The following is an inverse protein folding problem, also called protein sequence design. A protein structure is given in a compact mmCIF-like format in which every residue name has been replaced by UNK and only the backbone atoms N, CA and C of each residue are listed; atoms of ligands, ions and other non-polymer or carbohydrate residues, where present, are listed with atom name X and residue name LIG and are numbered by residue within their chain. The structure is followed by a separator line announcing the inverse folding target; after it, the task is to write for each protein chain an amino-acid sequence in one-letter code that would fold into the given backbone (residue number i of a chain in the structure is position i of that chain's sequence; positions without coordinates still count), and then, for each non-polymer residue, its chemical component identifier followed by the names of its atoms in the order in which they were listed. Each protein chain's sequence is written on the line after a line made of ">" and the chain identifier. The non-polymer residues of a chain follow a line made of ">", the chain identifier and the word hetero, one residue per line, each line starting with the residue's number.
data_IF_010221138538
#
_entry.id   IF_010221138538
#
_cell.length_a   1.000
_cell.length_b   1.000
_cell.length_c   1.000
_cell.angle_alpha   90.00
_cell.angle_beta   90.00
_cell.angle_gamma   90.00
#
_symmetry.space_group_name_H-M   'P 1'
#
loop_
_entity.id
_entity.type
_entity.pdbx_description
1 polymer ?
#
# COMPACT_ATOMS: atom_id res chain seq x y z
N UNK A 1 -26.25 40.81 16.24
CA UNK A 1 -25.41 39.46 15.19
C UNK A 1 -25.94 39.63 14.16
N UNK A 2 -25.19 39.41 12.96
CA UNK A 2 -25.48 39.75 11.83
C UNK A 2 -26.07 38.40 11.08
N UNK A 3 -27.48 38.32 11.24
CA UNK A 3 -28.06 36.99 10.51
C UNK A 3 -27.25 36.39 9.55
N UNK A 4 -26.86 36.97 8.87
CA UNK A 4 -26.05 36.74 7.41
C UNK A 4 -24.69 35.56 7.88
N UNK A 5 -24.16 36.11 9.17
CA UNK A 5 -23.09 35.25 9.55
C UNK A 5 -23.65 33.69 10.31
N UNK A 6 -25.04 33.54 10.75
CA UNK A 6 -25.51 32.48 11.13
C UNK A 6 -25.83 31.91 9.70
N UNK A 7 -25.80 32.07 8.74
CA UNK A 7 -26.49 31.32 7.69
C UNK A 7 -25.34 30.53 6.81
N UNK A 8 -23.79 31.27 6.85
CA UNK A 8 -23.01 30.96 6.80
C UNK A 8 -22.16 29.67 7.02
N UNK A 9 -22.41 29.55 8.52
CA UNK A 9 -22.00 28.60 9.61
C UNK A 9 -23.10 26.82 8.73
N UNK A 10 -24.29 27.56 8.63
CA UNK A 10 -24.97 26.58 8.50
C UNK A 10 -24.94 25.97 7.31
N UNK A 11 -24.23 26.94 6.12
CA UNK A 11 -24.19 25.94 4.50
C UNK A 11 -22.96 25.60 4.85
N UNK A 12 -21.90 25.67 5.86
CA UNK A 12 -20.41 24.68 5.83
C UNK A 12 -20.67 23.34 6.34
N UNK A 13 -21.73 23.54 7.17
CA UNK A 13 -22.55 22.18 8.03
C UNK A 13 -23.37 21.50 7.14
N UNK A 14 -24.50 22.04 7.14
CA UNK A 14 -25.94 21.26 6.58
C UNK A 14 -25.60 20.77 5.03
N UNK A 15 -25.02 21.32 4.32
CA UNK A 15 -25.01 21.38 2.87
C UNK A 15 -24.02 19.65 2.52
N UNK A 16 -23.01 19.57 3.55
CA UNK A 16 -22.25 18.47 3.31
C UNK A 16 -22.82 17.23 3.98
N UNK A 17 -23.77 17.87 5.21
CA UNK A 17 -24.37 16.69 5.29
C UNK A 17 -25.37 15.88 4.61
N UNK A 18 -26.02 17.01 4.05
CA UNK A 18 -27.17 16.67 2.92
C UNK A 18 -26.61 15.89 1.97
N UNK A 19 -25.51 16.29 1.24
CA UNK A 19 -24.95 15.30 0.47
C UNK A 19 -24.35 14.12 0.89
N UNK A 20 -23.74 14.07 2.29
CA UNK A 20 -23.24 12.70 2.62
C UNK A 20 -24.72 12.04 2.90
N UNK A 21 -25.94 12.28 3.29
CA UNK A 21 -26.85 11.28 3.53
C UNK A 21 -27.70 11.26 2.32
N UNK A 22 -27.54 12.05 1.51
CA UNK A 22 -28.17 11.58 -0.31
C UNK A 22 -26.97 10.85 -0.96
N UNK A 23 -26.04 10.63 -0.60
CA UNK A 23 -25.15 9.51 -1.06
C UNK A 23 -25.14 8.37 -0.59
N UNK A 24 -25.51 8.31 0.73
CA UNK A 24 -26.26 6.97 1.75
C UNK A 24 -27.32 6.12 1.60
N UNK A 25 -28.00 6.94 0.57
CA UNK A 25 -29.74 6.76 0.14
C UNK A 25 -29.61 6.47 -1.10
N UNK A 26 -28.75 7.05 -1.97
CA UNK A 26 -29.46 6.95 -3.49
C UNK A 26 -28.77 5.87 -4.26
N UNK A 27 -29.58 6.16 -5.53
CA UNK A 27 -29.52 4.91 -6.22
C UNK A 27 -27.72 4.65 -7.15
N UNK A 28 -27.39 3.71 -7.03
CA UNK A 28 -25.68 3.02 -7.50
C UNK A 28 -25.35 3.75 -8.52
N UNK A 29 -26.00 4.53 -9.64
CA UNK A 29 -25.97 5.16 -10.51
C UNK A 29 -25.36 6.96 -10.59
N UNK A 30 -25.52 7.32 -9.24
CA UNK A 30 -24.75 8.49 -8.84
C UNK A 30 -23.53 8.91 -9.09
N UNK A 31 -22.77 8.20 -8.89
CA UNK A 31 -21.17 8.18 -8.50
C UNK A 31 -20.23 8.55 -8.50
N UNK A 32 -20.71 8.99 -10.09
CA UNK A 32 -19.34 10.33 -10.29
C UNK A 32 -19.39 11.55 -9.68
N UNK A 33 -20.22 12.35 -10.29
CA UNK A 33 -20.84 13.64 -9.71
C UNK A 33 -20.79 14.03 -8.25
N UNK A 34 -21.27 12.91 -7.51
CA UNK A 34 -21.22 12.73 -6.25
C UNK A 34 -20.46 12.49 -5.50
N UNK A 35 -19.73 11.88 -6.32
CA UNK A 35 -17.90 11.54 -5.21
C UNK A 35 -17.22 12.86 -5.16
N UNK A 36 -17.38 13.81 -6.34
CA UNK A 36 -16.47 15.01 -6.11
C UNK A 36 -17.38 15.93 -5.07
N UNK A 37 -18.52 16.17 -5.01
CA UNK A 37 -19.32 16.67 -4.04
C UNK A 37 -18.99 16.39 -2.43
N UNK A 38 -19.05 14.47 -1.96
CA UNK A 38 -18.61 14.32 -1.26
C UNK A 38 -17.31 15.01 -0.71
N UNK A 39 -16.36 14.71 -1.57
CA UNK A 39 -14.82 15.25 -1.14
C UNK A 39 -14.83 16.52 -0.42
N UNK A 40 -15.52 17.55 -1.22
CA UNK A 40 -16.00 19.02 -1.14
C UNK A 40 -16.79 19.11 0.31
N UNK A 41 -17.68 18.00 0.39
CA UNK A 41 -18.44 17.93 1.71
C UNK A 41 -17.60 17.64 3.21
N UNK A 42 -17.00 16.34 3.03
CA UNK A 42 -16.38 15.93 3.86
C UNK A 42 -14.87 17.35 4.32
N UNK A 43 -14.44 17.71 3.05
CA UNK A 43 -13.30 18.40 3.04
C UNK A 43 -13.90 20.15 4.36
N UNK A 44 -15.32 20.39 3.85
CA UNK A 44 -15.87 21.43 4.62
C UNK A 44 -16.29 21.31 6.23
N UNK A 45 -16.78 19.77 6.59
CA UNK A 45 -16.86 19.49 7.67
C UNK A 45 -15.72 19.27 8.23
N UNK A 46 -14.59 18.94 8.00
CA UNK A 46 -13.10 18.60 8.63
C UNK A 46 -12.56 20.44 9.29
N UNK A 47 -12.45 21.15 8.05
CA UNK A 47 -12.35 22.42 7.98
C UNK A 47 -13.30 23.63 9.31
N UNK A 48 -14.75 22.38 9.33
CA UNK A 48 -15.85 23.55 10.48
C UNK A 48 -15.15 22.79 11.35
N UNK A 49 -15.39 21.13 11.70
CA UNK A 49 -14.78 20.71 12.59
C UNK A 49 -13.51 21.12 13.13
N UNK A 50 -12.42 21.21 12.39
CA UNK A 50 -10.88 21.97 13.09
C UNK A 50 -11.28 23.36 13.44
N UNK A 51 -12.39 24.34 12.74
CA UNK A 51 -12.32 25.92 13.30
C UNK A 51 -13.37 25.53 14.77
N UNK A 52 -14.30 24.49 15.00
CA UNK A 52 -14.64 24.68 16.06
C UNK A 52 -14.15 24.39 17.34
N UNK A 53 -13.22 22.85 17.11
CA UNK A 53 -11.70 22.40 17.98
C UNK A 53 -11.38 23.74 18.38
N UNK A 54 -10.90 24.45 17.08
CA UNK A 54 -9.97 25.57 17.89
C UNK A 54 -10.42 26.61 18.38
N UNK A 55 -11.36 26.86 18.35
CA UNK A 55 -12.39 28.18 19.14
C UNK A 55 -12.52 27.41 20.65
N UNK A 56 -12.51 25.87 20.55
CA UNK A 56 -12.48 25.49 22.14
C UNK A 56 -11.49 25.36 22.87
N UNK A 57 -10.29 24.89 22.35
CA UNK A 57 -8.89 25.11 22.56
C UNK A 57 -8.66 26.03 22.93
N UNK A 58 -8.70 26.88 22.15
CA UNK A 58 -7.97 28.51 22.36
C UNK A 58 -8.91 29.89 22.18
N UNK A 59 -10.30 29.65 23.09
CA UNK A 59 -11.24 30.64 23.52
C UNK A 59 -10.81 31.93 23.64
N UNK A 60 -9.65 32.12 24.13
CA UNK A 60 -8.83 33.03 24.23
C UNK A 60 -8.08 33.77 23.15
N UNK A 61 -7.48 32.58 22.25
CA UNK A 61 -7.07 33.74 20.97
C UNK A 61 -7.39 33.51 19.88
N UNK A 62 -8.12 35.13 19.75
CA UNK A 62 -8.92 35.64 18.70
C UNK A 62 -8.26 35.90 17.66
N UNK A 63 -8.11 35.73 16.49
CA UNK A 63 -7.92 35.95 15.06
C UNK A 63 -7.68 36.76 14.44
N UNK A 64 -8.90 37.79 15.08
CA UNK A 64 -8.83 38.85 13.98
C UNK A 64 -8.26 40.29 15.09
N UNK A 65 -7.82 39.46 16.38
CA UNK A 65 -7.50 40.01 17.26
C UNK A 65 -6.03 40.18 17.18
N UNK A 66 -5.62 38.84 16.99
CA UNK A 66 -4.25 38.88 16.57
C UNK A 66 -3.76 39.19 15.25
N UNK A 67 -4.95 39.54 13.94
CA UNK A 67 -4.28 40.07 12.92
C UNK A 67 -4.14 41.47 13.05
N UNK A 68 -5.47 41.83 13.44
CA UNK A 68 -5.12 43.71 13.67
C UNK A 68 -3.65 44.09 14.54
N UNK A 69 -3.39 43.21 15.75
CA UNK A 69 -2.40 43.70 16.52
C UNK A 69 -1.01 43.43 15.63
N UNK A 70 -0.80 42.50 14.38
CA UNK A 70 0.24 41.98 14.08
C UNK A 70 0.40 43.08 12.66
N UNK A 71 -0.39 43.94 12.81
CA UNK A 71 0.03 45.72 11.55
C UNK A 71 0.70 46.69 12.80
N UNK A 72 0.28 46.70 14.19
CA UNK A 72 0.35 47.33 15.40
C UNK A 72 2.12 47.23 15.51
N UNK A 73 2.12 45.41 15.83
CA UNK A 73 3.35 45.44 16.40
C UNK A 73 4.44 44.15 15.77
N UNK A 74 5.07 43.91 15.03
CA UNK A 74 4.85 42.78 14.09
C UNK A 74 5.73 41.25 14.17
N UNK A 75 6.17 41.83 14.96
CA UNK A 75 6.90 40.11 15.25
C UNK A 75 6.27 39.69 16.58
N UNK A 76 5.52 39.79 17.36
CA UNK A 76 4.65 39.23 18.83
C UNK A 76 3.48 38.75 17.87
N UNK A 77 2.80 39.49 17.43
CA UNK A 77 1.65 39.20 16.80
C UNK A 77 1.44 38.53 15.28
N UNK A 78 3.33 38.82 14.75
CA UNK A 78 3.34 37.59 13.29
C UNK A 78 3.08 36.15 14.03
N UNK A 79 4.08 36.02 15.44
CA UNK A 79 4.36 34.75 15.76
C UNK A 79 2.89 33.97 16.26
N UNK A 80 1.79 35.06 17.03
CA UNK A 80 0.86 34.29 17.40
C UNK A 80 -0.58 34.19 16.33
N UNK A 81 -0.05 34.44 15.39
CA UNK A 81 -0.79 34.21 14.07
C UNK A 81 0.05 32.84 13.23
N UNK A 82 1.14 33.02 13.63
CA UNK A 82 1.31 31.36 12.94
C UNK A 82 1.26 30.77 13.30
N UNK A 83 1.36 30.64 14.45
CA UNK A 83 0.52 29.19 15.94
C UNK A 83 -0.87 29.18 15.33
N UNK A 84 -1.62 30.21 15.47
CA UNK A 84 -2.78 29.70 15.07
C UNK A 84 -3.30 28.86 13.40
N UNK A 85 -2.19 29.54 12.64
CA UNK A 85 -1.88 28.72 11.51
C UNK A 85 -1.57 27.28 11.83
N UNK A 86 -0.32 27.36 12.00
CA UNK A 86 -0.21 26.02 12.47
C UNK A 86 -1.15 24.81 13.10
N UNK A 87 -1.34 25.50 14.32
CA UNK A 87 -2.92 24.61 15.10
C UNK A 87 -4.32 24.12 14.32
N UNK A 88 -4.46 25.32 13.53
CA UNK A 88 -5.65 25.08 12.13
C UNK A 88 -4.76 23.90 11.04
N UNK A 89 -3.78 24.02 10.67
CA UNK A 89 -3.31 22.82 9.89
C UNK A 89 -2.99 21.39 10.38
N UNK A 90 -2.52 21.61 11.64
CA UNK A 90 -2.50 20.07 12.67
C UNK A 90 -3.80 20.07 12.88
N UNK A 91 -5.07 20.90 13.04
CA UNK A 91 -6.19 19.73 12.82
C UNK A 91 -7.23 19.76 11.99
N UNK A 92 -6.72 20.59 10.84
CA UNK A 92 -7.58 19.98 9.75
C UNK A 92 -6.73 18.36 8.88
N UNK A 93 -5.82 18.68 9.72
CA UNK A 93 -4.60 17.43 9.23
C UNK A 93 -5.12 15.89 10.03
N UNK A 94 -5.47 16.19 11.27
CA UNK A 94 -6.25 15.33 12.37
C UNK A 94 -7.51 14.72 11.60
N UNK A 95 -7.99 15.54 11.27
CA UNK A 95 -9.90 15.23 11.01
C UNK A 95 -9.62 14.86 8.94
N UNK A 96 -8.50 15.22 8.49
CA UNK A 96 -8.50 14.55 7.02
C UNK A 96 -8.05 13.30 6.41
N UNK A 97 -7.66 12.57 7.93
CA UNK A 97 -6.83 11.44 7.86
C UNK A 97 -7.93 10.43 7.71
N UNK A 98 -8.96 10.15 7.23
CA UNK A 98 -10.62 9.15 6.79
C UNK A 98 -10.08 9.41 4.94
N UNK A 99 -9.15 9.10 4.26
CA UNK A 99 -9.25 8.90 2.79
C UNK A 99 -9.16 7.05 3.12
N UNK A 100 -10.11 6.99 3.64
CA UNK A 100 -10.68 5.65 3.75
C UNK A 100 -10.21 4.93 2.33
N UNK A 101 -8.95 4.01 2.65
CA UNK A 101 -8.71 2.83 1.45
C UNK A 101 -10.16 2.56 1.31
N UNK A 102 -10.15 1.83 -0.08
CA UNK A 102 -11.46 1.24 -0.34
C UNK A 102 -11.41 0.01 0.55
N UNK A 103 -12.48 -0.80 0.57
CA UNK A 103 -12.73 -1.49 2.27
C UNK A 103 -11.85 -2.77 1.27
N UNK A 104 -11.84 -3.79 2.28
CA UNK A 104 -11.27 -4.92 2.22
C UNK A 104 -12.06 -5.61 1.46
N UNK A 105 -11.30 -6.82 -0.07
CA UNK A 105 -12.46 -7.78 -0.86
C UNK A 105 -13.06 -8.36 -0.03
N UNK A 106 -14.02 -8.98 -0.76
CA UNK A 106 -14.49 -10.38 0.82
C UNK A 106 -14.08 -11.76 0.80
N UNK A 107 -13.15 -12.10 -0.46
CA UNK A 107 -12.61 -13.24 -0.74
C UNK A 107 -10.84 -12.55 0.65
N UNK A 108 -10.16 -11.91 0.46
CA UNK A 108 -9.58 -11.13 1.49
C UNK A 108 -9.96 -11.62 2.52
N UNK A 109 -11.06 -11.06 3.42
CA UNK A 109 -12.09 -11.59 4.75
C UNK A 109 -12.03 -12.66 5.32
N UNK A 110 -12.20 -13.60 4.29
CA UNK A 110 -12.32 -14.95 4.24
C UNK A 110 -11.34 -15.53 4.12
N UNK A 111 -9.96 -15.34 4.03
CA UNK A 111 -8.87 -16.03 3.96
C UNK A 111 -7.90 -15.43 5.02
N UNK A 112 -8.05 -14.23 5.45
CA UNK A 112 -7.31 -13.55 6.87
C UNK A 112 -7.04 -14.21 7.57
N UNK A 113 -7.78 -14.89 8.00
CA UNK A 113 -7.17 -16.44 9.09
C UNK A 113 -6.35 -17.30 9.11
N UNK A 114 -6.60 -17.69 7.51
CA UNK A 114 -5.90 -18.67 7.11
C UNK A 114 -4.51 -17.99 7.26
N UNK A 115 -4.49 -16.74 6.21
CA UNK A 115 -3.27 -15.92 6.47
C UNK A 115 -1.93 -15.70 7.51
N UNK A 116 -2.99 -14.94 8.52
CA UNK A 116 -2.70 -15.12 9.83
C UNK A 116 -2.43 -16.41 10.50
N UNK A 117 -2.54 -17.22 10.41
CA UNK A 117 -2.04 -18.85 10.76
C UNK A 117 -0.84 -18.97 10.35
N UNK A 118 -0.92 -19.31 8.63
CA UNK A 118 0.39 -19.49 8.08
C UNK A 118 1.52 -18.25 8.71
N UNK A 119 1.38 -17.37 9.05
CA UNK A 119 2.19 -16.34 9.61
C UNK A 119 2.45 -16.64 10.54
N UNK A 120 1.70 -16.87 11.51
CA UNK A 120 2.11 -17.17 13.24
C UNK A 120 2.97 -18.24 12.75
N UNK A 121 2.65 -19.69 12.03
CA UNK A 121 3.34 -20.98 12.16
C UNK A 121 4.74 -21.02 11.06
N UNK A 122 5.07 -20.39 10.29
CA UNK A 122 5.90 -19.89 9.63
C UNK A 122 6.78 -18.89 9.55
N UNK A 123 6.55 -18.03 10.23
CA UNK A 123 7.24 -16.42 10.35
C UNK A 123 6.62 -15.46 11.17
N UNK A 124 6.73 -15.96 12.02
CA UNK A 124 5.74 -15.16 13.56
C UNK A 124 6.48 -13.53 13.20
N UNK A 125 8.07 -13.76 13.13
CA UNK A 125 8.80 -12.44 12.96
C UNK A 125 8.95 -11.61 11.76
N UNK A 126 8.06 -11.78 11.00
CA UNK A 126 7.72 -11.30 9.84
C UNK A 126 7.65 -9.70 9.99
N UNK A 127 8.43 -8.82 9.46
CA UNK A 127 8.69 -7.04 9.89
C UNK A 127 7.33 -6.42 9.70
N UNK A 128 6.40 -6.69 8.95
CA UNK A 128 4.99 -6.26 8.87
C UNK A 128 3.77 -7.29 7.87
N UNK A 129 3.19 -7.81 9.14
CA UNK A 129 2.05 -8.72 8.41
C UNK A 129 1.28 -8.08 7.40
N UNK A 130 1.11 -6.92 7.28
CA UNK A 130 -0.07 -6.64 6.44
C UNK A 130 0.65 -6.82 5.03
N UNK A 131 1.85 -6.63 5.00
CA UNK A 131 2.90 -6.63 3.83
C UNK A 131 1.95 -8.10 2.91
N UNK A 132 1.90 -9.32 3.43
CA UNK A 132 1.43 -10.07 2.91
C UNK A 132 -0.05 -10.38 2.02
N UNK A 133 -0.75 -9.29 2.69
CA UNK A 133 -2.01 -9.27 2.40
C UNK A 133 -2.10 -7.94 1.12
N UNK A 134 -0.99 -7.01 0.71
CA UNK A 134 -0.84 -6.21 -0.46
C UNK A 134 0.04 -6.58 -1.17
N UNK A 135 0.63 -8.03 -1.15
CA UNK A 135 1.37 -8.37 -2.02
C UNK A 135 0.36 -9.53 -2.62
N UNK A 136 -0.51 -10.10 -2.06
CA UNK A 136 -1.61 -11.01 -2.67
C UNK A 136 -2.67 -10.01 -3.28
N UNK A 137 -2.91 -8.80 -3.14
CA UNK A 137 -3.61 -7.51 -3.80
C UNK A 137 -3.02 -7.75 -4.80
N UNK A 138 -1.73 -7.10 -4.95
CA UNK A 138 -0.66 -6.97 -6.10
C UNK A 138 -0.55 -8.20 -7.38
N UNK A 139 -0.64 -9.08 -6.69
CA UNK A 139 -0.62 -9.85 -7.79
C UNK A 139 -1.99 -10.80 -8.47
N UNK A 140 -2.87 -10.24 -7.62
CA UNK A 140 -4.69 -11.02 -8.08
C UNK A 140 -5.28 -10.09 -8.24
N UNK A 141 -5.23 -8.70 -7.91
CA UNK A 141 -6.22 -7.99 -8.23
C UNK A 141 -5.90 -7.05 -9.42
N UNK A 142 -6.56 -6.71 -10.21
CA UNK A 142 -6.54 -5.63 -11.70
C UNK A 142 -7.29 -4.44 -11.32
N UNK A 143 -8.22 -5.09 -10.45
CA UNK A 143 -9.43 -4.03 -9.60
C UNK A 143 -9.55 -4.78 -8.43
N UNK A 144 -10.27 -3.84 -7.26
CA UNK A 144 -10.19 -4.45 -5.83
C UNK A 144 -11.84 -5.24 -6.45
N UNK A 145 -12.65 -4.84 -7.97
CA UNK A 145 -13.96 -6.13 -7.85
C UNK A 145 -13.29 -7.17 -8.44
N UNK A 146 -12.25 -6.98 -9.30
CA UNK A 146 -11.94 -7.84 -10.44
C UNK A 146 -12.52 -9.87 -9.50
N UNK A 147 -12.59 -10.47 -10.76
CA UNK A 147 -12.87 -11.84 -9.63
C UNK A 147 -11.91 -13.24 -9.24
N UNK A 148 -11.02 -12.37 -9.90
CA UNK A 148 -9.59 -12.83 -9.33
C UNK A 148 -9.02 -12.48 -8.18
N UNK A 149 -9.41 -11.25 -7.72
CA UNK A 149 -8.70 -10.66 -6.73
C UNK A 149 -9.09 -11.60 -5.61
N UNK A 150 -7.79 -11.78 -4.73
CA UNK A 150 -7.78 -12.36 -3.74
C UNK A 150 -8.14 -13.81 -3.71
N UNK A 151 -8.48 -14.69 -5.31
CA UNK A 151 -9.22 -15.59 -5.17
C UNK A 151 -7.97 -16.82 -5.47
N UNK A 152 -8.05 -17.75 -5.25
CA UNK A 152 -7.01 -18.96 -5.06
C UNK A 152 -7.02 -19.37 -6.22
N UNK A 153 -7.82 -19.38 -7.04
CA UNK A 153 -8.13 -19.93 -8.54
C UNK A 153 -7.67 -18.57 -9.65
N UNK A 154 -6.68 -17.23 -8.57
CA UNK A 154 -6.37 -16.44 -9.69
C UNK A 154 -5.34 -16.62 -10.50
N UNK A 155 -5.31 -16.85 -12.07
CA UNK A 155 -4.55 -17.21 -13.06
C UNK A 155 -4.33 -16.52 -14.10
N UNK A 156 -2.60 -16.14 -14.43
CA UNK A 156 -2.42 -15.60 -15.55
C UNK A 156 -2.03 -17.01 -16.29
N UNK A 157 -2.11 -17.41 -17.29
CA UNK A 157 -1.99 -18.06 -18.26
C UNK A 157 -1.97 -17.81 -19.70
N UNK A 158 -0.58 -18.14 -20.21
CA UNK A 158 -0.65 -17.77 -21.93
C UNK A 158 0.49 -19.33 -22.52
N UNK A 159 0.84 -19.08 -23.22
CA UNK A 159 1.70 -19.97 -24.20
C UNK A 159 2.81 -20.17 -23.47
N UNK A 160 4.03 -18.81 -23.07
CA UNK A 160 5.23 -18.85 -22.43
C UNK A 160 4.73 -19.32 -20.37
N UNK A 161 4.15 -18.89 -20.45
CA UNK A 161 3.58 -18.68 -18.91
C UNK A 161 2.71 -18.94 -17.94
N UNK A 162 2.53 -19.77 -16.55
CA UNK A 162 1.36 -19.76 -16.04
C UNK A 162 2.32 -19.33 -14.40
N UNK A 163 1.41 -18.35 -13.99
CA UNK A 163 1.12 -17.37 -12.61
C UNK A 163 0.22 -18.21 -11.87
N UNK A 164 -0.03 -18.76 -10.76
CA UNK A 164 -1.07 -19.31 -10.34
C UNK A 164 -1.38 -18.86 -8.85
N UNK A 165 -2.83 -18.76 -8.26
CA UNK A 165 -3.07 -18.56 -7.12
C UNK A 165 -2.89 -17.47 -6.30
N UNK A 166 -2.69 -16.85 -4.85
CA UNK A 166 -2.74 -16.32 -4.34
C UNK A 166 -1.11 -15.43 -4.53
N UNK A 167 -0.15 -15.97 -4.77
CA UNK A 167 1.25 -15.59 -4.94
C UNK A 167 1.73 -15.31 -6.31
N UNK A 168 0.48 -15.68 -7.14
CA UNK A 168 1.19 -16.13 -8.48
C UNK A 168 2.37 -16.85 -8.99
N UNK A 169 2.40 -17.88 -8.38
CA UNK A 169 3.53 -18.97 -8.49
C UNK A 169 4.02 -18.90 -9.69
N UNK A 170 5.20 -19.25 -10.46
CA UNK A 170 5.00 -19.22 -11.51
C UNK A 170 5.79 -20.39 -12.36
N UNK A 171 5.31 -20.59 -13.04
CA UNK A 171 6.53 -21.49 -14.29
C UNK A 171 6.75 -21.01 -15.56
N UNK A 172 7.21 -21.72 -16.30
CA UNK A 172 7.53 -20.60 -17.81
C UNK A 172 7.91 -21.77 -18.46
N UNK A 173 8.11 -21.94 -19.88
CA UNK A 173 7.97 -22.79 -21.08
C UNK A 173 8.76 -21.97 -22.34
N UNK A 174 10.31 -23.08 -22.81
CA UNK A 174 10.39 -22.69 -24.36
C UNK A 174 9.37 -22.52 -25.39
N UNK A 175 9.74 -21.98 -26.25
CA UNK A 175 9.04 -22.42 -27.58
C UNK A 175 8.88 -24.09 -28.40
N UNK A 176 9.50 -24.74 -27.84
CA UNK A 176 9.22 -26.11 -27.90
C UNK A 176 8.54 -27.00 -26.80
N UNK A 177 7.85 -26.18 -25.90
CA UNK A 177 7.20 -26.74 -24.43
C UNK A 177 8.13 -27.20 -23.58
N UNK A 178 9.49 -27.03 -23.75
CA UNK A 178 10.09 -27.72 -21.87
C UNK A 178 10.41 -26.50 -21.22
N UNK A 179 10.08 -27.17 -19.73
CA UNK A 179 10.36 -26.07 -19.03
C UNK A 179 11.67 -25.40 -18.83
N UNK A 180 11.62 -24.22 -18.82
CA UNK A 180 12.36 -22.66 -18.96
C UNK A 180 12.61 -23.07 -17.37
N UNK A 181 11.90 -22.15 -16.25
CA UNK A 181 11.77 -22.53 -15.32
C UNK A 181 10.26 -22.63 -14.00
N UNK A 182 10.62 -22.92 -13.02
CA UNK A 182 9.65 -23.46 -11.70
C UNK A 182 9.56 -23.08 -10.67
N UNK A 183 9.02 -21.68 -10.41
CA UNK A 183 9.18 -21.19 -8.69
C UNK A 183 8.40 -22.12 -8.31
N UNK A 184 7.46 -22.82 -8.45
CA UNK A 184 6.66 -24.04 -7.38
C UNK A 184 8.01 -24.88 -7.13
N UNK A 185 8.59 -25.42 -7.51
CA UNK A 185 9.63 -26.91 -7.73
C UNK A 185 10.79 -25.88 -6.58
N UNK A 186 11.68 -24.69 -7.29
CA UNK A 186 12.09 -23.86 -6.74
C UNK A 186 11.98 -23.67 -4.83
N UNK A 187 10.50 -23.41 -4.72
CA UNK A 187 10.05 -23.37 -3.46
C UNK A 187 9.90 -23.85 -2.76
N UNK A 188 9.38 -25.12 -3.05
CA UNK A 188 9.71 -26.46 -2.45
C UNK A 188 11.18 -26.91 -2.22
N UNK A 189 11.74 -26.75 -2.43
CA UNK A 189 13.57 -27.07 -2.46
C UNK A 189 14.10 -26.02 -1.27
N UNK A 190 13.52 -25.28 -0.93
CA UNK A 190 13.30 -24.48 0.15
C UNK A 190 12.99 -24.60 1.42
N UNK A 191 11.73 -25.55 1.32
CA UNK A 191 11.08 -26.32 2.77
C UNK A 191 10.35 -27.35 2.41
N UNK A 192 11.27 -28.13 2.00
CA UNK A 192 10.75 -29.62 1.26
C UNK A 192 9.63 -30.60 2.04
N UNK A 193 9.78 -30.06 3.90
CA UNK A 193 8.69 -30.81 4.68
C UNK A 193 7.44 -30.25 4.51
N UNK A 194 7.84 -28.80 4.77
CA UNK A 194 6.66 -27.64 4.72
C UNK A 194 6.12 -27.98 3.53
N UNK A 195 6.09 -28.17 2.49
CA UNK A 195 5.87 -27.89 1.26
C UNK A 195 5.25 -29.38 0.17
N UNK A 196 5.97 -30.61 0.28
CA UNK A 196 5.63 -31.89 0.57
C UNK A 196 4.82 -31.86 -0.48
N UNK A 197 3.61 -31.82 0.08
CA UNK A 197 2.05 -31.97 -0.84
C UNK A 197 2.11 -30.66 -2.03
N UNK A 198 2.75 -30.01 -1.70
CA UNK A 198 2.40 -28.29 -2.70
C UNK A 198 2.76 -28.60 -4.70
N UNK A 199 1.68 -28.67 -5.06
CA UNK A 199 2.33 -28.93 -6.79
C UNK A 199 1.47 -27.91 -7.25
N UNK A 200 1.03 -28.28 -8.74
CA UNK A 200 0.64 -27.53 -9.98
C UNK A 200 -0.68 -28.82 -9.82
N UNK A 201 -1.09 -29.54 -9.34
CA UNK A 201 -2.06 -30.29 -9.97
C UNK A 201 -3.29 -29.49 -8.63
N UNK A 202 -2.35 -28.80 -7.15
CA UNK A 202 -3.41 -28.66 -6.06
C UNK A 202 -2.99 -27.40 -5.84
N UNK A 203 -2.45 -26.40 -6.48
CA UNK A 203 -1.93 -24.75 -6.45
C UNK A 203 -3.36 -24.11 -6.78
N UNK A 204 -4.38 -24.17 -7.04
CA UNK A 204 -5.71 -23.41 -6.86
C UNK A 204 -6.91 -23.75 -5.87
N UNK A 205 -6.45 -24.84 -5.60
CA UNK A 205 -7.30 -25.42 -3.97
C UNK A 205 -6.41 -25.36 -2.44
N UNK A 206 -4.96 -25.42 -2.76
CA UNK A 206 -4.70 -25.47 -1.20
C UNK A 206 -4.10 -24.42 -1.31
N UNK A 207 -5.16 -23.66 -0.87
CA UNK A 207 -4.87 -22.14 -0.17
C UNK A 207 -3.64 -21.56 0.43
N UNK A 208 -3.86 -22.79 1.62
CA UNK A 208 -2.84 -22.70 2.89
C UNK A 208 -1.31 -23.08 2.33
N UNK A 209 -1.11 -24.06 1.25
CA UNK A 209 0.40 -24.38 0.68
C UNK A 209 0.19 -22.70 -0.32
N UNK A 210 -0.39 -22.71 -0.85
CA UNK A 210 -0.20 -21.33 -1.31
C UNK A 210 0.32 -19.97 -0.67
N UNK A 211 -0.17 -19.51 0.45
CA UNK A 211 0.32 -18.83 1.81
C UNK A 211 1.68 -18.95 2.16
N UNK A 212 1.34 -20.47 2.59
CA UNK A 212 2.89 -20.80 3.02
C UNK A 212 3.95 -20.51 2.02
N UNK A 213 3.67 -21.09 0.63
CA UNK A 213 4.89 -20.79 -0.31
C UNK A 213 5.38 -19.34 -0.04
N UNK A 214 4.34 -18.52 -0.22
CA UNK A 214 4.71 -16.90 -0.32
C UNK A 214 5.71 -16.93 1.26
N UNK A 215 5.76 -17.20 2.06
CA UNK A 215 6.28 -16.50 3.52
C UNK A 215 7.71 -17.56 3.42
N UNK A 216 7.56 -18.47 2.92
CA UNK A 216 9.05 -19.66 2.88
C UNK A 216 9.95 -18.94 1.50
N UNK A 217 9.27 -18.18 0.44
CA UNK A 217 10.08 -17.27 -0.11
C UNK A 217 10.76 -16.37 0.41
N UNK A 218 9.53 -15.30 0.84
CA UNK A 218 10.16 -13.90 1.51
C UNK A 218 10.99 -14.21 2.92
N UNK A 219 11.24 -15.09 3.52
CA UNK A 219 11.87 -15.53 4.02
C UNK A 219 12.71 -15.90 4.14
N UNK A 220 13.20 -17.11 3.01
CA UNK A 220 14.73 -17.33 2.78
C UNK A 220 15.39 -16.22 2.14
N UNK A 221 14.80 -15.45 1.63
CA UNK A 221 15.29 -14.22 0.70
C UNK A 221 15.67 -13.31 1.95
N UNK A 222 14.37 -13.08 2.99
CA UNK A 222 15.24 -11.98 3.75
C UNK A 222 16.24 -12.64 4.76
N UNK A 223 16.54 -14.14 4.73
CA UNK A 223 17.76 -14.27 5.69
C UNK A 223 18.95 -13.96 4.79
N UNK A 224 18.79 -14.16 3.54
CA UNK A 224 19.81 -14.26 2.48
C UNK A 224 20.17 -12.73 2.61
N UNK A 225 19.39 -11.72 2.93
CA UNK A 225 19.52 -10.40 2.67
C UNK A 225 19.99 -9.66 3.95
N UNK A 226 19.92 -10.32 5.22
CA UNK A 226 20.04 -10.40 6.25
C UNK A 226 21.53 -11.10 6.23
N UNK A 227 22.27 -11.82 5.51
CA UNK A 227 23.81 -12.33 5.65
C UNK A 227 24.51 -11.64 4.58
N UNK A 228 24.02 -10.75 3.81
CA UNK A 228 24.93 -9.74 3.31
C UNK A 228 24.95 -8.40 4.08
N UNK A 229 24.43 -8.83 5.26
CA UNK A 229 24.76 -7.62 5.97
C UNK A 229 23.86 -6.66 6.44
N UNK A 230 22.71 -6.44 5.88
CA UNK A 230 21.46 -5.78 5.88
C UNK A 230 20.57 -5.55 6.95
N UNK A 231 20.78 -4.64 7.74
CA UNK A 231 20.18 -4.82 9.43
C UNK A 231 18.64 -4.27 9.40
N UNK A 232 18.15 -3.41 8.92
CA UNK A 232 17.40 -3.04 9.26
C UNK A 232 16.10 -3.54 8.59
N UNK A 233 15.08 -4.32 8.70
CA UNK A 233 14.20 -5.02 8.26
C UNK A 233 13.11 -4.48 7.48
N UNK A 234 13.01 -3.69 7.50
CA UNK A 234 12.13 -3.04 5.96
C UNK A 234 12.95 -2.89 4.73
N UNK A 235 14.51 -2.61 4.97
CA UNK A 235 15.37 -2.52 4.18
C UNK A 235 15.40 -3.98 3.07
N UNK A 236 15.40 -5.08 4.17
CA UNK A 236 15.73 -6.43 3.63
C UNK A 236 13.74 -6.99 2.86
N UNK A 237 12.68 -6.80 3.47
CA UNK A 237 11.48 -6.71 3.21
C UNK A 237 11.38 -6.18 1.26
N UNK A 238 11.77 -4.41 1.88
CA UNK A 238 12.01 -4.04 0.18
C UNK A 238 12.40 -4.34 -0.99
N UNK A 239 14.17 -4.78 -0.45
CA UNK A 239 14.58 -5.83 -1.59
C UNK A 239 14.23 -7.01 -1.80
N UNK A 240 13.23 -8.02 -0.82
CA UNK A 240 12.61 -9.06 -1.10
C UNK A 240 11.42 -8.98 -1.82
N UNK A 241 10.80 -7.83 -1.81
CA UNK A 241 9.70 -7.76 -2.37
C UNK A 241 9.70 -7.48 -3.92
N UNK A 242 11.15 -6.58 -4.26
CA UNK A 242 11.58 -6.43 -5.71
C UNK A 242 12.00 -7.80 -6.16
N UNK A 243 13.06 -8.72 -5.30
CA UNK A 243 13.48 -10.11 -5.71
C UNK A 243 12.32 -10.61 -5.98
N UNK A 244 10.93 -10.51 -5.76
CA UNK A 244 9.92 -11.57 -5.58
C UNK A 244 9.02 -11.24 -7.31
N UNK A 245 9.10 -10.13 -7.47
CA UNK A 245 8.69 -9.45 -8.80
C UNK A 245 9.14 -9.90 -9.45
N UNK A 246 10.66 -9.73 -9.95
CA UNK A 246 11.88 -9.29 -10.38
C UNK A 246 13.22 -10.17 -11.16
N UNK A 247 13.00 -11.34 -9.55
CA UNK A 247 13.77 -12.57 -9.40
C UNK A 247 15.18 -12.05 -8.45
N UNK A 248 15.51 -12.89 -7.99
CA UNK A 248 17.06 -12.36 -6.96
C UNK A 248 18.03 -12.24 -7.57
N UNK A 249 18.65 -13.02 -8.94
CA UNK A 249 19.37 -12.24 -9.96
C UNK A 249 19.52 -10.68 -10.49
N UNK A 250 17.99 -10.63 -10.94
CA UNK A 250 18.19 -8.79 -10.75
C UNK A 250 18.60 -8.62 -9.70
N UNK A 251 17.76 -8.54 -8.66
CA UNK A 251 18.27 -7.64 -7.46
C UNK A 251 19.75 -7.98 -7.25
N UNK A 252 20.21 -8.94 -7.22
CA UNK A 252 21.73 -9.21 -6.99
C UNK A 252 22.75 -8.00 -7.82
N UNK A 253 22.03 -7.69 -8.96
CA UNK A 253 22.67 -7.11 -10.25
C UNK A 253 22.57 -5.48 -9.71
N UNK A 254 20.90 -4.72 -9.05
CA UNK A 254 20.73 -3.85 -8.74
C UNK A 254 21.69 -3.61 -7.54
N UNK A 255 21.81 -4.38 -6.31
CA UNK A 255 23.14 -4.29 -5.46
C UNK A 255 24.18 -3.67 -5.92
N UNK A 256 24.84 -4.56 -6.99
CA UNK A 256 26.15 -4.78 -7.55
C UNK A 256 26.24 -2.84 -7.84
N UNK A 257 25.41 -2.75 -8.53
CA UNK A 257 25.23 -1.56 -9.39
C UNK A 257 25.20 -0.41 -8.43
N UNK A 258 24.41 -0.29 -7.52
CA UNK A 258 24.83 0.31 -6.29
C UNK A 258 25.89 0.67 -5.83
N UNK A 259 26.20 0.06 -5.09
CA UNK A 259 27.68 -0.75 -4.85
C UNK A 259 28.82 0.33 -5.36
N UNK A 260 29.10 0.42 -7.02
CA UNK A 260 29.55 0.58 -7.67
C UNK A 260 29.59 2.60 -8.05
N UNK A 261 28.44 2.72 -7.81
CA UNK A 261 27.86 4.42 -7.96
C UNK A 261 28.26 5.15 -6.58
N UNK A 262 28.93 5.95 -7.07
CA UNK A 262 29.33 7.37 -6.08
C UNK A 262 28.05 7.24 -5.13
N UNK A 263 27.63 7.42 -3.96
CA UNK A 263 26.66 7.46 -2.90
C UNK A 263 25.94 6.97 -2.84
N UNK A 264 26.03 5.74 -3.43
CA UNK A 264 24.54 4.74 -3.10
C UNK A 264 25.30 3.73 -1.85
N UNK A 265 24.19 3.21 -1.33
CA UNK A 265 24.48 2.70 -0.09
C UNK A 265 23.88 1.01 -0.51
N UNK A 266 24.40 0.44 -0.82
CA UNK A 266 23.92 -1.03 -1.10
C UNK A 266 23.36 -2.14 -0.36
N UNK A 267 23.46 -1.29 1.20
CA UNK A 267 22.48 -2.03 2.36
C UNK A 267 21.38 -1.05 2.63
N UNK A 268 21.31 -0.29 1.60
CA UNK A 268 19.42 0.74 1.60
C UNK A 268 19.16 0.04 0.64
N UNK A 269 17.84 0.00 0.68
CA UNK A 269 16.35 0.04 -0.84
C UNK A 269 16.62 1.23 -0.83
N UNK A 270 15.40 2.21 0.25
CA UNK A 270 15.12 3.33 -0.08
C UNK A 270 15.83 4.52 -0.50
N UNK A 271 16.03 5.31 -1.35
CA UNK A 271 17.19 6.38 -1.87
C UNK A 271 18.37 5.63 -2.05
N UNK A 272 18.60 4.72 -2.54
CA UNK A 272 19.67 4.22 -2.68
C UNK A 272 19.16 2.70 -4.00
N UNK A 273 19.45 1.32 -3.65
CA UNK A 273 19.03 0.83 -4.47
C UNK A 273 18.39 0.52 -5.63
N UNK A 274 16.42 1.22 -4.94
CA UNK A 274 15.96 1.43 -6.04
C UNK A 274 15.91 2.10 -7.16
N UNK A 275 16.92 2.72 -6.88
CA UNK A 275 17.32 4.12 -8.36
C UNK A 275 18.23 3.42 -9.15
N UNK A 276 18.98 2.25 -8.82
CA UNK A 276 20.17 1.53 -9.42
C UNK A 276 20.04 0.00 -10.14
N UNK A 277 19.43 -0.27 -11.19
CA UNK A 277 18.95 -1.46 -12.06
C UNK A 277 19.90 -1.24 -13.64
N UNK A 278 20.35 -2.72 -13.94
CA UNK A 278 20.14 -2.98 -15.64
C UNK A 278 19.02 -3.55 -15.99
N UNK A 279 17.45 -3.49 -15.22
CA UNK A 279 16.35 -3.73 -16.04
C UNK A 279 15.96 -2.82 -17.13
N UNK A 280 15.21 -3.21 -18.20
CA UNK A 280 15.03 -2.50 -19.15
C UNK A 280 13.92 -1.16 -18.99
N UNK A 281 14.30 0.26 -19.23
CA UNK A 281 13.57 1.38 -18.62
C UNK A 281 12.36 1.44 -20.38
N UNK A 282 12.48 0.90 -21.03
CA UNK A 282 11.37 1.01 -21.95
C UNK A 282 9.98 0.43 -21.90
N UNK A 283 9.41 0.83 -21.88
CA UNK A 283 8.17 0.71 -21.90
C UNK A 283 7.73 -0.96 -22.87
N UNK A 284 7.07 -1.70 -21.80
CA UNK A 284 6.51 -2.91 -22.51
C UNK A 284 5.12 -2.98 -22.83
N UNK A 285 5.14 -3.52 -24.46
CA UNK A 285 3.66 -3.15 -25.06
C UNK A 285 2.42 -4.09 -24.10
N UNK A 286 1.43 -3.40 -23.84
CA UNK A 286 0.58 -3.77 -22.58
C UNK A 286 0.42 -3.59 -21.30
N UNK A 287 1.76 -3.35 -21.01
CA UNK A 287 1.94 -2.85 -19.73
C UNK A 287 1.92 -1.23 -19.24
N UNK A 288 2.30 -0.64 -20.27
CA UNK A 288 2.46 1.16 -20.52
C UNK A 288 3.72 1.48 -19.41
N UNK A 289 4.34 0.13 -19.05
CA UNK A 289 5.73 0.48 -17.62
C UNK A 289 6.45 -0.14 -18.24
N UNK A 290 7.99 0.28 -17.98
CA UNK A 290 8.79 -0.38 -18.10
C UNK A 290 9.24 -1.80 -16.88
N UNK A 291 9.90 -2.60 -17.37
CA UNK A 291 10.76 -3.53 -15.98
C UNK A 291 11.10 -2.92 -14.99
N UNK A 292 11.78 -2.11 -14.98
CA UNK A 292 12.26 -1.12 -13.99
C UNK A 292 11.22 -0.68 -13.35
N UNK A 293 10.30 -0.04 -13.83
CA UNK A 293 9.11 0.56 -13.17
C UNK A 293 7.97 -0.08 -12.74
N UNK A 294 8.02 -1.51 -13.22
CA UNK A 294 7.16 -2.53 -12.64
C UNK A 294 7.58 -2.95 -11.53
N UNK A 295 8.89 -3.17 -11.37
CA UNK A 295 9.49 -3.76 -10.10
C UNK A 295 9.66 -2.48 -8.92
N UNK A 296 9.81 -1.36 -9.42
CA UNK A 296 9.62 -0.50 -8.12
C UNK A 296 8.43 0.08 -7.54
N UNK A 297 7.34 -0.16 -8.56
CA UNK A 297 6.19 0.14 -8.31
C UNK A 297 5.52 -0.77 -7.82
N UNK A 298 6.03 -2.16 -7.72
CA UNK A 298 5.79 -3.04 -6.93
C UNK A 298 5.89 -2.65 -5.27
N UNK A 299 6.84 -2.65 -4.73
CA UNK A 299 8.05 -2.21 -3.81
C UNK A 299 7.15 -1.20 -2.91
N UNK A 300 6.80 -0.01 -3.84
CA UNK A 300 5.91 0.90 -3.12
C UNK A 300 4.63 0.56 -2.74
N UNK A 301 3.63 0.06 -3.55
CA UNK A 301 2.42 -0.52 -3.60
C UNK A 301 2.35 -1.69 -2.44
N UNK A 302 3.37 -2.19 -1.89
CA UNK A 302 3.59 -3.90 -0.96
C UNK A 302 3.84 -3.10 0.29
N UNK A 303 5.59 -2.65 0.34
CA UNK A 303 6.36 -1.90 1.61
C UNK A 303 5.94 -0.95 2.04
N UNK A 304 5.49 0.16 1.40
CA UNK A 304 5.02 1.38 1.92
C UNK A 304 3.58 1.88 2.77
N UNK A 305 3.63 2.25 3.54
CA UNK A 305 2.32 2.60 4.02
C UNK A 305 1.41 3.10 3.21
N UNK A 306 1.30 2.61 2.14
CA UNK A 306 0.67 3.13 0.74
C UNK A 306 -1.26 2.59 0.96
N UNK A 307 -2.13 3.17 0.49
CA UNK A 307 -3.48 2.93 0.48
C UNK A 307 -3.29 0.97 0.26
N UNK A 308 -3.26 0.44 -0.05
CA UNK A 308 -3.11 -1.22 -0.41
C UNK A 308 -2.51 -1.57 0.90
N UNK A 309 -1.44 -1.81 1.29
CA UNK A 309 -0.91 -2.02 2.86
C UNK A 309 -1.74 -1.58 3.98
N UNK A 310 -2.13 -0.38 4.08
CA UNK A 310 -2.81 0.26 4.88
C UNK A 310 -4.48 -0.63 4.92
N UNK A 311 -5.09 -0.88 3.68
CA UNK A 311 -5.92 -1.65 3.70
C UNK A 311 -5.76 -2.97 4.59
N UNK A 312 -4.80 -3.74 4.94
CA UNK A 312 -4.84 -5.66 5.50
C UNK A 312 -4.10 -4.91 6.72
N UNK A 313 -3.79 -4.11 7.46
CA UNK A 313 -3.41 -3.46 9.02
C UNK A 313 -4.07 -3.87 9.88
N UNK A 314 -5.40 -4.09 10.13
CA UNK A 314 -6.38 -4.46 10.93
C UNK A 314 -6.93 -5.89 10.56
N UNK A 315 -6.83 -6.64 9.62
CA UNK A 315 -7.01 -7.99 9.01
C UNK A 315 -6.16 -8.92 9.39
N UNK A 316 -4.79 -8.25 8.80
CA UNK A 316 -3.57 -9.36 9.44
C UNK A 316 -2.33 -8.99 10.79
N UNK A 317 -2.76 -7.85 11.19
CA UNK A 317 -2.17 -7.20 12.06
C UNK A 317 -1.26 -6.19 11.90
N UNK A 318 -0.68 -5.75 12.63
CA UNK A 318 0.78 -4.72 12.61
C UNK A 318 1.97 -5.35 12.17
#
# INVERSE_FOLDING_TARGET
>A
MNPLKRWRWWAILALPILVIAANSIGPAGWREPVVKLLWLSWTALCVALAHSARKALFDYANGRQAWLKALEHPIGAGLAFLGLCVVAAVLVLAFTGFARAQGVPLPAQQLAPLVVQEIEQHWPALPRRSYVGALIEKETCRSITHPQCWSTTARLKTSREEGAGLGQITRTWRADGSPRFDALAETQALAPDALREWSWDNVYTRAELGVRGILVKLRDCHARIEALGVVEPMERLAMCDAAYNGGWGGLAQDRHLCALTAGCDPQRWFGHVEHHSNKSRTPWQGYGASAFDINRAHVRATVLLEPRRWRYAQWLGV
#
